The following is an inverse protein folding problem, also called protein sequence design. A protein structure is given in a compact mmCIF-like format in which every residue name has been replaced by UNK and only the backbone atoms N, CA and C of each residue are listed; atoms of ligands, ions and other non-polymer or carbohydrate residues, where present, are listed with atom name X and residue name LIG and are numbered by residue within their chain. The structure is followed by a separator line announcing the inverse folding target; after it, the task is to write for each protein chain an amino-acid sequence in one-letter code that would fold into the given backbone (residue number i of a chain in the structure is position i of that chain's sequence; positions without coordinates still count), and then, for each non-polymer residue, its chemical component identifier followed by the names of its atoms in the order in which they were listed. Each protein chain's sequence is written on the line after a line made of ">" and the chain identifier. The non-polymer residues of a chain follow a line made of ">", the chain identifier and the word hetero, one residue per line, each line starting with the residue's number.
data_IF_427855584152
#
_entry.id   IF_427855584152
#
_cell.length_a   1.000
_cell.length_b   1.000
_cell.length_c   1.000
_cell.angle_alpha   90.00
_cell.angle_beta   90.00
_cell.angle_gamma   90.00
#
_symmetry.space_group_name_H-M   'P 1'
#
loop_
_entity.id
_entity.type
_entity.pdbx_description
1 polymer ?
#
# COMPACT_ATOMS: atom_id res chain seq x y z
N UNK A 1 11.38 -18.07 -17.32
CA UNK A 1 10.15 -16.59 -17.70
C UNK A 1 10.51 -15.75 -16.92
N UNK A 2 11.39 -14.66 -17.31
CA UNK A 2 11.62 -13.67 -17.16
C UNK A 2 10.24 -12.71 -18.54
N UNK A 3 9.32 -11.85 -17.96
CA UNK A 3 8.38 -11.27 -19.13
C UNK A 3 7.09 -11.68 -19.35
N UNK A 4 6.54 -12.63 -17.96
CA UNK A 4 4.95 -12.31 -17.84
C UNK A 4 5.16 -11.40 -16.96
N UNK A 5 3.81 -10.35 -17.81
CA UNK A 5 3.03 -9.02 -16.54
C UNK A 5 3.96 -8.45 -16.10
N UNK A 6 5.19 -7.94 -17.21
CA UNK A 6 5.48 -7.21 -16.22
C UNK A 6 5.12 -5.59 -17.04
N UNK A 7 4.04 -5.05 -17.76
CA UNK A 7 3.61 -4.34 -18.20
C UNK A 7 1.89 -4.40 -17.08
N UNK A 8 1.61 -5.26 -17.04
CA UNK A 8 0.18 -5.49 -16.00
C UNK A 8 0.78 -5.20 -14.79
N UNK A 9 1.77 -6.01 -14.24
CA UNK A 9 2.48 -5.09 -12.56
C UNK A 9 2.35 -3.83 -12.67
N UNK A 10 3.25 -3.17 -13.98
CA UNK A 10 3.03 -1.72 -13.51
C UNK A 10 2.05 -1.09 -13.55
N UNK A 11 1.20 -1.46 -14.23
CA UNK A 11 -0.09 -1.12 -14.18
C UNK A 11 -0.87 -1.07 -13.15
N UNK A 12 -0.95 -1.68 -12.96
CA UNK A 12 -1.55 -2.24 -11.54
C UNK A 12 -0.90 -1.53 -10.63
N UNK A 13 0.26 -1.32 -10.23
CA UNK A 13 1.07 -0.76 -9.35
C UNK A 13 0.62 1.17 -9.21
N UNK A 14 0.81 1.57 -10.59
CA UNK A 14 0.47 2.65 -11.11
C UNK A 14 -0.90 3.16 -10.61
N UNK A 15 -1.76 2.37 -10.85
CA UNK A 15 -3.06 2.56 -10.49
C UNK A 15 -3.38 2.51 -9.23
N UNK A 16 -2.58 1.92 -8.79
CA UNK A 16 -2.51 2.11 -6.68
C UNK A 16 -2.10 3.58 -5.98
N UNK A 17 -0.90 3.36 -6.84
CA UNK A 17 -0.33 4.72 -6.47
C UNK A 17 -1.66 6.00 -6.73
N UNK A 18 -2.08 6.24 -8.35
CA UNK A 18 -2.75 7.23 -7.79
C UNK A 18 -3.96 7.15 -7.33
N UNK A 19 -4.75 5.85 -7.10
CA UNK A 19 -6.06 5.73 -6.52
C UNK A 19 -5.51 6.58 -5.09
N UNK A 20 -4.59 5.49 -4.03
CA UNK A 20 -4.02 6.22 -3.21
C UNK A 20 -4.08 8.08 -3.59
N UNK A 21 -3.35 8.70 -4.11
CA UNK A 21 -3.24 10.15 -4.49
C UNK A 21 -5.07 10.33 -4.39
N UNK A 22 -5.84 10.15 -4.59
CA UNK A 22 -7.08 10.43 -5.26
C UNK A 22 -7.61 10.55 -4.13
N UNK A 23 -7.56 9.66 -3.17
CA UNK A 23 -8.37 9.42 -1.35
C UNK A 23 -7.66 10.46 -0.68
N UNK A 24 -6.28 10.80 -0.56
CA UNK A 24 -5.43 11.34 -0.16
C UNK A 24 -6.47 12.78 -0.21
N UNK A 25 -6.06 13.24 -1.66
CA UNK A 25 -6.79 14.41 -1.84
C UNK A 25 -8.25 14.80 -1.75
N UNK A 26 -9.13 13.76 -1.77
CA UNK A 26 -10.68 13.99 -0.87
C UNK A 26 -10.59 14.19 0.50
N UNK A 27 -9.63 13.53 1.13
CA UNK A 27 -9.46 13.71 2.46
C UNK A 27 -8.72 15.04 2.94
N UNK A 28 -7.66 15.58 2.15
CA UNK A 28 -7.69 17.54 2.74
C UNK A 28 -8.88 18.26 2.10
N UNK A 29 -9.37 17.37 0.83
CA UNK A 29 -10.61 18.66 0.66
C UNK A 29 -11.39 18.76 1.78
N UNK A 30 -11.52 17.88 2.72
CA UNK A 30 -12.62 17.72 3.17
C UNK A 30 -12.58 18.29 5.11
N UNK A 31 -10.85 18.34 5.09
CA UNK A 31 -10.24 18.83 6.54
C UNK A 31 -10.66 20.29 6.03
N UNK A 32 -9.74 20.83 4.63
CA UNK A 32 -10.16 22.24 4.11
C UNK A 32 -11.88 22.95 4.24
N UNK A 33 -12.62 22.27 3.53
CA UNK A 33 -13.95 22.64 3.82
C UNK A 33 -14.66 22.97 5.54
N UNK A 34 -13.81 22.54 5.91
CA UNK A 34 -13.86 22.71 7.73
C UNK A 34 -13.69 24.07 8.33
N UNK A 35 -14.16 25.70 7.28
CA UNK A 35 -13.79 26.72 8.03
C UNK A 35 -14.59 27.07 8.97
N UNK A 36 -15.81 26.31 9.50
CA UNK A 36 -16.68 27.33 10.88
C UNK A 36 -16.75 25.42 11.86
N UNK A 37 -16.89 26.52 13.13
CA UNK A 37 -17.30 25.21 13.97
C UNK A 37 -16.44 25.15 15.10
N UNK A 38 -16.78 23.97 15.84
CA UNK A 38 -15.15 23.58 16.95
C UNK A 38 -14.44 23.09 15.56
N UNK A 39 -13.17 23.39 16.13
CA UNK A 39 -11.64 23.10 16.02
C UNK A 39 -11.40 23.84 14.34
N UNK A 40 -12.45 25.05 13.68
CA UNK A 40 -11.88 25.31 12.63
C UNK A 40 -10.83 26.65 12.63
N UNK A 41 -10.45 26.82 14.29
CA UNK A 41 -9.53 27.71 14.09
C UNK A 41 -7.91 27.34 14.27
N UNK A 42 -8.28 25.30 14.35
CA UNK A 42 -6.99 24.41 14.28
C UNK A 42 -5.78 24.34 12.65
N UNK A 43 -4.85 24.40 12.08
CA UNK A 43 -4.60 23.79 10.97
C UNK A 43 -5.65 22.68 10.31
N UNK A 44 -5.67 22.51 9.33
CA UNK A 44 -6.22 21.12 8.67
C UNK A 44 -5.33 20.28 8.29
N UNK A 45 -6.01 19.28 8.46
CA UNK A 45 -5.06 18.25 8.47
C UNK A 45 -4.79 18.04 7.15
N UNK A 46 -3.27 17.37 7.31
CA UNK A 46 -2.10 17.11 5.73
C UNK A 46 -1.21 15.76 5.77
N UNK A 47 -1.64 15.21 5.15
CA UNK A 47 -0.54 13.64 5.04
C UNK A 47 0.65 13.74 4.72
N UNK A 48 1.40 12.94 5.84
CA UNK A 48 2.70 12.99 6.15
C UNK A 48 3.14 11.66 5.37
N UNK A 49 3.79 11.69 4.16
CA UNK A 49 4.10 10.73 3.61
C UNK A 49 5.47 10.14 4.16
N UNK A 50 5.34 8.72 3.80
CA UNK A 50 6.74 8.07 4.45
C UNK A 50 6.92 6.79 3.07
N UNK A 51 8.44 7.01 2.74
CA UNK A 51 8.58 5.35 2.22
C UNK A 51 8.74 4.44 2.90
N UNK A 52 8.31 3.52 2.83
CA UNK A 52 8.73 2.02 3.37
C UNK A 52 9.40 1.38 2.37
N UNK A 53 10.63 0.26 3.04
CA UNK A 53 11.13 -0.81 2.28
C UNK A 53 11.03 -1.99 3.03
N UNK A 54 10.59 -3.15 2.11
CA UNK A 54 10.59 -4.87 2.29
C UNK A 54 11.96 -5.20 2.78
N UNK A 55 12.47 -5.60 3.47
CA UNK A 55 14.27 -6.25 3.60
C UNK A 55 13.38 -7.76 3.54
N UNK A 56 14.24 -9.03 2.93
CA UNK A 56 13.89 -10.13 3.43
C UNK A 56 15.38 -10.72 3.70
N UNK A 57 15.23 -11.91 4.22
CA UNK A 57 16.50 -12.46 4.94
C UNK A 57 17.54 -13.13 3.31
N UNK A 58 16.60 -13.44 2.52
CA UNK A 58 17.40 -13.62 1.20
C UNK A 58 17.37 -12.89 -0.21
N UNK A 59 16.76 -11.55 -0.18
CA UNK A 59 17.13 -10.32 -1.27
C UNK A 59 16.84 -9.28 -1.03
N UNK A 60 17.97 -8.03 -1.01
CA UNK A 60 18.07 -7.01 -0.83
C UNK A 60 16.50 -6.21 -0.96
N UNK A 61 16.44 -6.47 -1.96
CA UNK A 61 14.70 -5.53 -2.62
C UNK A 61 13.89 -6.36 -2.66
N UNK A 62 13.26 -6.68 -1.87
CA UNK A 62 11.95 -7.31 -2.10
C UNK A 62 10.12 -6.03 -2.23
N UNK A 63 10.71 -4.97 -2.79
CA UNK A 63 10.14 -3.94 -2.96
C UNK A 63 9.37 -2.99 -1.90
N UNK A 64 8.78 -2.57 -1.56
CA UNK A 64 8.10 -1.30 -0.52
C UNK A 64 6.85 -0.89 -1.10
N UNK A 65 6.28 0.45 -0.78
CA UNK A 65 5.59 0.97 -0.25
C UNK A 65 5.29 2.02 0.00
N UNK A 66 4.36 3.19 0.06
CA UNK A 66 4.62 4.71 0.81
C UNK A 66 3.04 4.32 1.77
N UNK A 67 3.63 4.96 3.12
CA UNK A 67 2.52 5.20 4.09
C UNK A 67 2.30 6.75 3.90
N UNK A 68 0.87 6.98 4.28
CA UNK A 68 0.20 8.37 4.16
C UNK A 68 -0.53 8.31 5.24
N UNK A 69 -0.31 9.15 6.52
CA UNK A 69 -0.90 9.63 7.81
C UNK A 69 -1.10 10.57 7.53
N UNK A 70 -2.58 10.86 8.02
CA UNK A 70 -2.65 12.33 8.86
C UNK A 70 -3.34 12.07 10.02
N UNK A 71 -3.10 12.98 11.10
CA UNK A 71 -3.79 12.72 12.63
C UNK A 71 -3.62 14.38 12.95
N UNK A 72 -4.65 14.53 13.81
CA UNK A 72 -4.84 15.66 14.60
C UNK A 72 -5.78 16.72 13.65
N UNK A 73 -6.74 16.22 12.51
CA UNK A 73 -7.27 17.03 12.06
C UNK A 73 -8.35 17.68 12.22
N UNK A 74 -9.13 18.65 11.84
CA UNK A 74 -9.88 19.57 11.67
C UNK A 74 -11.21 18.73 12.04
N UNK A 75 -11.25 17.39 10.89
CA UNK A 75 -12.54 16.91 10.97
C UNK A 75 -12.14 15.04 11.52
N UNK A 76 -10.49 14.94 10.99
CA UNK A 76 -10.20 13.70 11.43
C UNK A 76 -9.35 13.55 12.23
N UNK A 77 -9.29 12.70 13.34
CA UNK A 77 -8.56 12.49 14.07
C UNK A 77 -7.52 12.12 13.47
N UNK A 78 -7.84 10.61 12.94
CA UNK A 78 -6.27 10.24 12.32
C UNK A 78 -6.85 9.17 10.45
N UNK A 79 -6.04 9.32 9.75
CA UNK A 79 -6.33 8.83 8.43
C UNK A 79 -5.45 7.63 8.32
N UNK A 80 -5.22 6.69 7.95
CA UNK A 80 -3.90 6.04 7.22
C UNK A 80 -4.38 5.78 5.71
N UNK A 81 -3.43 6.11 4.35
CA UNK A 81 -4.02 5.67 3.53
C UNK A 81 -2.35 4.66 2.60
N UNK A 82 -2.49 3.43 2.61
CA UNK A 82 -1.05 2.87 2.31
C UNK A 82 -0.97 2.20 0.64
N UNK A 83 0.31 2.71 0.19
CA UNK A 83 0.32 1.36 -1.07
C UNK A 83 1.58 0.76 -0.76
N UNK A 84 1.64 -0.58 -1.31
CA UNK A 84 2.77 -1.53 -1.35
C UNK A 84 2.99 -2.37 -2.43
N UNK A 85 4.00 -2.37 -3.13
CA UNK A 85 4.27 -3.58 -4.25
C UNK A 85 5.80 -3.92 -3.60
N UNK A 86 5.18 -5.35 -3.62
CA UNK A 86 6.24 -6.30 -2.81
C UNK A 86 6.50 -7.44 -3.50
N UNK A 87 7.25 -7.66 -3.91
CA UNK A 87 7.62 -8.96 -4.28
C UNK A 87 8.98 -10.32 -3.60
N UNK A 88 9.10 -11.56 -4.32
CA UNK A 88 10.30 -12.38 -3.79
C UNK A 88 10.11 -13.81 -3.22
N UNK A 89 10.40 -14.18 -2.45
CA UNK A 89 10.12 -15.88 -2.26
C UNK A 89 9.02 -15.98 -1.60
N UNK A 90 8.12 -16.77 -1.11
CA UNK A 90 7.61 -16.90 -0.05
C UNK A 90 8.15 -17.94 0.87
N UNK A 91 8.25 -17.81 1.96
CA UNK A 91 8.42 -18.76 3.29
C UNK A 91 7.92 -19.73 3.14
N UNK A 92 7.98 -21.22 3.60
CA UNK A 92 7.14 -22.55 3.93
C UNK A 92 5.70 -22.57 4.63
N UNK A 93 5.66 -21.43 5.82
CA UNK A 93 4.43 -21.39 6.24
C UNK A 93 3.43 -20.51 5.18
N UNK A 94 4.13 -19.70 4.62
CA UNK A 94 3.24 -18.62 3.94
C UNK A 94 2.83 -19.64 2.57
N UNK A 95 3.39 -20.72 1.73
CA UNK A 95 3.21 -21.20 0.93
C UNK A 95 2.21 -22.47 1.49
N UNK A 96 2.10 -23.02 2.51
CA UNK A 96 1.35 -24.13 2.92
C UNK A 96 0.09 -23.27 3.57
N UNK A 97 -0.39 -21.92 4.11
CA UNK A 97 -1.51 -21.37 4.06
C UNK A 97 -1.82 -20.95 2.76
N UNK A 98 -1.38 -20.41 1.55
CA UNK A 98 -2.13 -20.06 0.31
C UNK A 98 -2.23 -21.63 -0.64
N UNK A 99 -1.84 -22.18 -0.59
CA UNK A 99 -2.02 -23.75 -1.34
C UNK A 99 -3.01 -24.07 -0.48
N UNK A 100 -3.22 -24.20 0.78
CA UNK A 100 -4.51 -25.08 1.51
C UNK A 100 -6.21 -23.76 0.70
N UNK A 101 -5.35 -22.56 0.59
CA UNK A 101 -6.75 -22.04 0.48
C UNK A 101 -7.50 -21.19 -0.94
N UNK A 102 -6.71 -21.68 -1.87
CA UNK A 102 -6.17 -21.35 -3.70
C UNK A 102 -6.41 -21.90 -4.33
N UNK A 103 -6.06 -23.73 -3.57
CA UNK A 103 -5.93 -24.77 -4.41
C UNK A 103 -4.99 -24.49 -5.79
N UNK A 104 -3.90 -23.98 -5.40
CA UNK A 104 -2.20 -23.61 -6.19
C UNK A 104 -1.47 -24.71 -5.50
N UNK A 105 -1.62 -25.88 -6.29
CA UNK A 105 -0.69 -26.94 -5.62
C UNK A 105 0.61 -26.51 -6.45
N UNK A 106 1.15 -26.02 -7.53
CA UNK A 106 2.16 -25.91 -8.38
C UNK A 106 3.42 -24.79 -7.52
N UNK A 107 2.23 -24.04 -6.02
CA UNK A 107 3.30 -22.98 -5.52
C UNK A 107 4.47 -23.54 -4.74
N UNK A 108 4.27 -24.93 -4.54
CA UNK A 108 5.13 -25.58 -3.56
C UNK A 108 6.62 -25.97 -5.00
N UNK A 109 6.54 -25.59 -5.80
CA UNK A 109 7.55 -26.03 -6.57
C UNK A 109 8.07 -24.57 -7.31
N UNK A 110 7.30 -23.63 -7.15
CA UNK A 110 7.66 -22.05 -7.57
C UNK A 110 6.89 -21.38 -6.36
N UNK A 111 7.93 -20.97 -5.71
CA UNK A 111 7.05 -19.98 -4.16
C UNK A 111 7.69 -18.47 -4.47
N UNK A 112 7.95 -17.95 -5.93
CA UNK A 112 8.07 -16.59 -6.36
C UNK A 112 6.71 -15.77 -6.30
N UNK A 113 6.74 -15.22 -5.96
CA UNK A 113 5.39 -13.90 -5.91
C UNK A 113 5.47 -12.46 -6.03
N UNK A 114 4.55 -11.49 -6.47
CA UNK A 114 4.03 -10.12 -6.37
C UNK A 114 2.81 -10.01 -6.23
N UNK A 115 2.94 -8.66 -5.19
CA UNK A 115 1.53 -8.48 -4.35
C UNK A 115 1.73 -6.89 -5.08
N UNK A 116 0.46 -5.84 -5.15
CA UNK A 116 0.51 -4.75 -5.12
C UNK A 116 -0.74 -4.36 -4.67
N UNK A 117 -0.69 -3.58 -3.92
CA UNK A 117 -2.40 -3.43 -3.08
C UNK A 117 -2.12 -1.89 -2.23
#
# INVERSE_FOLDING_TARGET
>A
MNGEFSEEKAKASDWFRQLRDQICDAFEAVEDSQTTGRFADQPAGRFELTPTQRNSENETDAGGGLMSVMRGGRVFEKVGVNISTVYGTLNSRAVASMAAKKNLPDMHDDPRFWASG
#
